data_IF_738350876462
#
_entry.id   IF_738350876462
#
_cell.length_a   1.000
_cell.length_b   1.000
_cell.length_c   1.000
_cell.angle_alpha   90.00
_cell.angle_beta   90.00
_cell.angle_gamma   90.00
#
_symmetry.space_group_name_H-M   'P 1'
#
loop_
_entity.id
_entity.type
_entity.pdbx_description
1 polymer ?
#
# COMPACT_ATOMS: atom_id res chain seq x y z
N UNK A 1 7.08 24.35 -2.83
CA UNK A 1 5.80 23.73 -3.59
C UNK A 1 6.65 22.44 -4.41
N UNK A 2 6.43 21.20 -3.46
CA UNK A 2 7.31 20.28 -4.05
C UNK A 2 6.01 19.81 -5.66
N UNK A 3 6.74 19.58 -6.54
CA UNK A 3 6.16 19.04 -7.82
C UNK A 3 5.65 17.82 -8.23
N UNK A 4 4.34 17.75 -8.21
CA UNK A 4 3.46 16.82 -9.40
C UNK A 4 3.96 17.25 -10.98
N UNK A 5 3.43 16.07 -11.91
CA UNK A 5 3.46 16.57 -12.89
C UNK A 5 2.21 16.85 -13.87
N UNK A 6 1.26 16.51 -12.87
CA UNK A 6 0.03 17.29 -12.95
C UNK A 6 -0.62 17.97 -12.02
N UNK A 7 -1.27 18.80 -12.28
CA UNK A 7 -1.89 19.84 -10.66
C UNK A 7 -3.25 19.75 -10.47
N UNK A 8 -3.48 18.61 -10.84
CA UNK A 8 -5.28 17.99 -10.74
C UNK A 8 -5.11 16.37 -10.70
N UNK A 9 -5.97 16.15 -9.78
CA UNK A 9 -5.83 14.31 -9.20
C UNK A 9 -6.80 14.00 -10.77
N UNK A 10 -6.46 13.01 -11.22
CA UNK A 10 -7.18 12.17 -12.41
C UNK A 10 -8.49 11.48 -11.98
N UNK A 11 -7.48 10.66 -10.75
CA UNK A 11 -8.96 9.78 -9.95
C UNK A 11 -9.41 10.34 -9.51
N UNK A 12 -11.23 10.21 -8.91
CA UNK A 12 -11.81 9.93 -7.63
C UNK A 12 -11.29 9.77 -6.58
N UNK A 13 -10.58 10.32 -5.59
CA UNK A 13 -9.84 9.36 -4.28
C UNK A 13 -10.90 9.24 -3.35
N UNK A 14 -11.80 10.56 -3.57
CA UNK A 14 -13.05 10.05 -1.90
C UNK A 14 -13.86 8.87 -2.59
N UNK A 15 -13.92 8.42 -3.65
CA UNK A 15 -14.84 7.20 -4.44
C UNK A 15 -13.97 6.16 -4.04
N UNK A 16 -12.23 6.26 -4.50
CA UNK A 16 -11.57 5.17 -4.28
C UNK A 16 -11.74 4.57 -2.65
N UNK A 17 -10.98 5.75 -1.87
CA UNK A 17 -11.38 5.75 -0.55
C UNK A 17 -12.41 5.04 0.13
N UNK A 18 -14.09 5.34 -0.75
CA UNK A 18 -15.69 4.67 -0.15
C UNK A 18 -15.09 3.30 -0.60
N UNK A 19 -14.68 3.09 -1.42
CA UNK A 19 -14.86 1.60 -2.09
C UNK A 19 -13.05 0.43 -1.43
N UNK A 20 -12.61 1.08 -1.18
CA UNK A 20 -11.72 0.32 -0.13
C UNK A 20 -11.87 0.02 1.03
N UNK A 21 -12.32 1.39 1.17
CA UNK A 21 -12.99 1.40 2.85
C UNK A 21 -14.22 0.12 3.06
N UNK A 22 -15.37 -0.22 2.35
CA UNK A 22 -16.15 -1.04 2.12
C UNK A 22 -15.29 -2.21 2.13
N UNK A 23 -14.73 -2.46 1.33
CA UNK A 23 -13.34 -3.60 1.61
C UNK A 23 -13.10 -4.52 3.01
N UNK A 24 -12.38 -3.04 3.67
CA UNK A 24 -11.52 -3.50 4.79
C UNK A 24 -12.82 -3.34 6.23
N UNK A 25 -13.55 -2.85 5.73
CA UNK A 25 -14.86 -2.75 6.98
C UNK A 25 -15.83 -4.17 6.78
N UNK A 26 -15.61 -4.46 5.29
CA UNK A 26 -16.66 -5.85 5.90
C UNK A 26 -15.66 -7.41 6.12
N UNK A 27 -14.58 -7.26 5.67
CA UNK A 27 -13.55 -8.47 6.22
C UNK A 27 -13.33 -8.49 7.54
N UNK A 28 -13.36 -9.99 7.53
CA UNK A 28 -13.71 -10.70 8.96
C UNK A 28 -12.07 -10.96 9.27
N UNK A 29 -11.24 -10.52 8.64
CA UNK A 29 -9.84 -10.70 9.02
C UNK A 29 -9.73 -9.28 9.75
N UNK A 30 -10.21 -7.81 9.12
CA UNK A 30 -9.92 -6.55 9.87
C UNK A 30 -11.02 -6.59 10.66
N UNK A 31 -12.05 -6.84 10.90
CA UNK A 31 -12.85 -6.88 12.07
C UNK A 31 -12.44 -7.72 13.11
N UNK A 32 -11.83 -8.88 13.12
CA UNK A 32 -11.93 -10.06 14.26
C UNK A 32 -10.47 -9.29 14.59
N UNK A 33 -9.59 -8.98 14.08
CA UNK A 33 -8.46 -7.95 14.58
C UNK A 33 -9.29 -6.34 15.32
N UNK A 34 -9.34 -5.82 14.96
CA UNK A 34 -10.53 -4.89 15.62
C UNK A 34 -11.01 -5.27 16.86
N UNK A 35 -11.67 -5.77 17.12
CA UNK A 35 -12.34 -6.83 18.11
C UNK A 35 -11.65 -7.31 19.52
N UNK A 36 -9.78 -7.02 18.54
CA UNK A 36 -8.89 -8.09 19.94
C UNK A 36 -8.42 -9.26 19.97
N UNK A 37 -8.86 -9.86 18.55
CA UNK A 37 -8.69 -11.09 18.56
C UNK A 37 -7.31 -11.38 17.99
N UNK A 38 -6.64 -12.13 19.46
CA UNK A 38 -5.08 -12.45 18.96
C UNK A 38 -4.38 -13.14 18.07
N UNK A 39 -5.60 -14.24 17.59
CA UNK A 39 -5.77 -15.69 16.83
C UNK A 39 -5.67 -14.57 15.07
N UNK A 40 -6.73 -14.05 14.95
CA UNK A 40 -7.15 -13.13 14.03
C UNK A 40 -6.02 -12.29 13.48
N UNK A 41 -5.33 -11.66 14.91
CA UNK A 41 -4.17 -10.78 14.65
C UNK A 41 -3.22 -11.08 14.18
N UNK A 42 -2.31 -12.71 14.61
CA UNK A 42 -1.47 -13.35 14.16
C UNK A 42 -2.13 -14.01 12.70
N UNK A 43 -3.03 -14.41 12.74
CA UNK A 43 -3.41 -14.58 10.98
C UNK A 43 -2.93 -13.53 10.01
N UNK A 44 -3.52 -12.35 10.61
CA UNK A 44 -3.11 -11.33 9.61
C UNK A 44 -1.46 -11.00 9.42
N UNK A 45 -0.98 -11.11 10.48
CA UNK A 45 0.42 -10.55 10.87
C UNK A 45 1.33 -11.32 9.51
N UNK A 46 0.92 -12.94 9.53
CA UNK A 46 1.68 -14.23 9.05
C UNK A 46 1.28 -13.47 7.71
N UNK A 47 -0.22 -13.61 7.64
CA UNK A 47 -0.66 -13.55 5.97
C UNK A 47 -0.33 -12.90 5.14
N UNK A 48 -0.04 -11.83 5.56
CA UNK A 48 0.47 -10.59 5.02
C UNK A 48 2.09 -10.22 4.48
N UNK A 49 2.77 -11.07 5.36
CA UNK A 49 3.98 -10.92 5.52
C UNK A 49 4.49 -11.25 4.17
N UNK A 50 4.04 -12.01 3.44
CA UNK A 50 5.37 -12.48 2.44
C UNK A 50 4.83 -11.32 1.11
N UNK A 51 3.98 -10.57 0.97
CA UNK A 51 3.55 -9.32 0.05
C UNK A 51 4.06 -8.24 0.73
N UNK A 52 4.52 -7.84 2.27
CA UNK A 52 4.91 -6.86 2.59
C UNK A 52 6.33 -6.76 1.94
N UNK A 53 7.20 -8.15 2.40
CA UNK A 53 8.40 -8.03 1.88
C UNK A 53 8.25 -8.02 0.11
N UNK A 54 7.83 -8.49 -0.21
CA UNK A 54 8.41 -8.76 -1.45
C UNK A 54 7.58 -7.27 -2.23
N UNK A 55 6.84 -6.62 -1.68
CA UNK A 55 6.04 -5.28 -2.16
C UNK A 55 7.54 -4.16 -2.23
N UNK A 56 8.00 -4.03 -0.76
CA UNK A 56 9.03 -3.23 -0.41
C UNK A 56 10.37 -3.70 -1.43
N UNK A 57 10.71 -4.61 -1.20
CA UNK A 57 11.47 -5.10 -2.37
C UNK A 57 11.26 -4.48 -3.87
N UNK A 58 10.23 -4.80 -4.42
CA UNK A 58 9.59 -4.14 -5.84
C UNK A 58 9.66 -2.97 -5.90
N UNK A 59 9.41 -2.25 -5.10
CA UNK A 59 9.48 -0.25 -4.50
C UNK A 59 11.09 -0.01 -4.88
N UNK A 60 11.62 -0.68 -4.22
CA UNK A 60 13.76 -0.28 -4.38
C UNK A 60 13.90 -0.43 -5.36
N UNK A 61 13.48 -2.11 -6.18
CA UNK A 61 14.41 -1.97 -7.64
C UNK A 61 13.41 -1.23 -8.54
N UNK A 62 12.18 -0.99 -8.49
CA UNK A 62 11.71 -0.62 -10.07
C UNK A 62 11.74 0.93 -9.58
N UNK A 63 11.88 1.90 -8.45
CA UNK A 63 12.09 3.37 -8.71
C UNK A 63 13.63 3.37 -9.20
N UNK A 64 14.74 2.30 -8.66
CA UNK A 64 16.01 2.54 -9.22
C UNK A 64 16.20 2.39 -10.56
N UNK A 65 15.53 1.96 -10.97
CA UNK A 65 15.24 1.41 -12.95
C UNK A 65 14.38 2.39 -14.20
N UNK A 66 13.26 3.58 -13.08
CA UNK A 66 12.41 4.32 -14.20
C UNK A 66 12.43 4.70 -15.44
N UNK A 67 12.19 3.90 -16.74
CA UNK A 67 11.87 4.28 -17.42
C UNK A 67 11.80 6.22 -17.75
N UNK A 68 12.77 6.83 -18.15
CA UNK A 68 12.84 8.10 -18.22
C UNK A 68 12.81 8.81 -19.20
N UNK A 69 12.80 7.60 -20.18
CA UNK A 69 12.96 8.68 -21.59
C UNK A 69 11.15 8.74 -22.27
N UNK A 70 10.22 8.20 -21.78
CA UNK A 70 9.20 8.36 -22.04
C UNK A 70 8.59 9.37 -21.33
N UNK A 71 8.97 10.03 -19.99
CA UNK A 71 8.61 11.01 -19.27
C UNK A 71 9.52 12.42 -20.09
N UNK A 72 10.65 12.09 -19.93
CA UNK A 72 11.28 13.48 -21.01
C UNK A 72 10.76 13.65 -22.23
N UNK A 73 10.45 12.58 -23.21
CA UNK A 73 9.72 13.28 -24.62
C UNK A 73 8.29 13.58 -23.44
N UNK A 74 7.72 13.92 -23.16
CA UNK A 74 5.97 14.05 -22.98
C UNK A 74 6.32 15.58 -22.05
N UNK A 75 6.90 15.44 -21.30
CA UNK A 75 7.29 16.75 -20.27
C UNK A 75 8.18 17.79 -20.05
N UNK A 76 9.22 17.43 -21.35
CA UNK A 76 10.33 17.77 -21.12
C UNK A 76 11.42 17.45 -19.77
N UNK A 77 13.08 17.84 -20.60
CA UNK A 77 14.09 17.45 -19.72
C UNK A 77 13.93 18.04 -18.07
N UNK A 78 13.94 19.59 -18.39
CA UNK A 78 13.51 20.35 -17.02
C UNK A 78 12.89 19.61 -16.08
N UNK A 79 11.56 20.19 -16.56
CA UNK A 79 10.78 19.37 -15.35
C UNK A 79 10.45 17.69 -14.94
N UNK A 80 11.12 17.07 -16.00
CA UNK A 80 11.69 15.74 -15.10
C UNK A 80 12.43 15.54 -14.14
N UNK A 81 13.48 16.66 -14.00
CA UNK A 81 15.09 16.74 -13.46
C UNK A 81 14.33 17.21 -12.11
N UNK A 82 13.44 18.31 -12.37
CA UNK A 82 12.90 19.30 -11.04
C UNK A 82 12.10 17.84 -10.06
N UNK A 83 10.66 17.41 -10.99
CA UNK A 83 10.04 16.70 -10.59
C UNK A 83 10.85 15.24 -9.80
N UNK A 84 11.73 14.72 -10.54
CA UNK A 84 12.43 13.66 -9.64
C UNK A 84 13.46 14.09 -8.72
N UNK A 85 13.89 15.38 -8.93
CA UNK A 85 14.74 15.80 -7.15
C UNK A 85 13.68 16.52 -5.94
N UNK A 86 12.35 16.38 -6.56
CA UNK A 86 11.79 16.76 -5.37
C UNK A 86 10.99 15.96 -4.81
N UNK A 87 10.19 14.76 -5.82
CA UNK A 87 10.02 13.51 -5.66
C UNK A 87 10.87 12.38 -4.47
N UNK A 88 12.40 12.58 -5.07
CA UNK A 88 13.42 12.00 -3.96
C UNK A 88 13.25 12.79 -2.92
N UNK A 89 13.36 13.85 -2.54
CA UNK A 89 13.28 14.62 -1.39
C UNK A 89 12.64 14.29 -0.42
N UNK A 90 10.69 14.45 -0.87
CA UNK A 90 10.20 14.25 -0.50
C UNK A 90 9.99 12.66 -0.13
N UNK A 91 10.06 11.47 -0.88
CA UNK A 91 9.96 10.03 -0.64
C UNK A 91 11.63 9.89 0.60
N UNK A 92 12.53 10.88 0.65
CA UNK A 92 13.42 10.59 1.24
C UNK A 92 13.07 11.12 3.00
N UNK A 93 12.39 11.95 2.64
CA UNK A 93 12.06 12.87 4.11
C UNK A 93 11.22 11.52 4.85
N UNK A 94 10.01 11.01 3.88
CA UNK A 94 8.89 10.32 4.11
C UNK A 94 9.50 9.04 4.68
N UNK A 95 10.78 8.31 4.37
CA UNK A 95 11.52 7.25 4.58
C UNK A 95 11.98 7.26 6.03
N UNK A 96 12.73 8.44 5.95
CA UNK A 96 13.46 9.06 7.46
C UNK A 96 12.28 8.81 8.24
N UNK A 97 11.11 9.37 7.90
CA UNK A 97 9.78 9.41 9.16
C UNK A 97 9.17 8.32 9.31
N UNK A 98 9.27 7.38 8.67
CA UNK A 98 8.01 5.86 8.37
C UNK A 98 9.13 5.11 8.46
N UNK A 99 10.37 4.71 8.27
CA UNK A 99 11.07 4.03 8.39
C UNK A 99 11.02 2.84 7.37
N UNK A 100 11.20 1.19 7.72
CA UNK A 100 11.36 0.27 6.89
C UNK A 100 9.50 -0.14 7.06
N UNK A 101 8.42 -0.36 6.04
CA UNK A 101 6.97 -0.95 7.00
C UNK A 101 7.76 -2.25 6.87
N UNK A 102 8.11 -3.47 6.27
CA UNK A 102 8.38 -4.46 6.69
C UNK A 102 8.87 -4.70 7.93
N UNK A 103 10.12 -3.42 8.70
CA UNK A 103 10.41 -3.55 10.19
C UNK A 103 9.41 -3.33 11.22
N UNK A 104 8.21 -2.13 10.93
CA UNK A 104 7.56 -1.95 11.44
C UNK A 104 6.50 -3.28 11.67
N UNK A 105 6.40 -3.69 10.35
CA UNK A 105 5.15 -4.54 10.44
C UNK A 105 5.53 -5.91 11.30
N UNK A 106 6.91 -6.47 11.49
CA UNK A 106 7.68 -7.45 12.07
C UNK A 106 7.65 -6.99 13.51
N UNK A 107 7.86 -6.10 13.68
CA UNK A 107 8.32 -5.46 15.46
C UNK A 107 6.76 -5.57 15.79
N UNK A 108 5.75 -5.20 14.97
CA UNK A 108 4.25 -5.09 15.52
C UNK A 108 4.16 -6.91 15.98
N UNK A 109 4.50 -7.36 14.88
CA UNK A 109 4.08 -8.86 15.05
C UNK A 109 4.61 -9.88 16.44
N UNK A 110 5.59 -9.15 16.41
CA UNK A 110 6.13 -9.77 17.83
C UNK A 110 6.03 -9.49 19.30
N UNK A 111 5.09 -8.88 19.21
CA UNK A 111 3.87 -8.48 20.40
C UNK A 111 3.09 -9.55 20.41
N UNK A 112 2.66 -10.24 19.26
CA UNK A 112 2.11 -11.73 19.50
C UNK A 112 2.92 -12.96 19.42
N UNK A 113 4.27 -12.65 19.51
CA UNK A 113 5.52 -13.90 19.65
C UNK A 113 5.63 -14.22 18.53
N UNK A 114 5.39 -13.47 17.21
CA UNK A 114 6.36 -13.59 15.98
C UNK A 114 7.06 -13.27 15.91
N UNK A 115 7.75 -14.50 15.03
CA UNK A 115 9.47 -14.10 14.71
C UNK A 115 9.01 -14.37 12.68
N UNK A 116 8.86 -13.06 11.96
CA UNK A 116 8.62 -13.19 10.79
C UNK A 116 9.48 -12.93 10.16
N UNK A 117 11.10 -12.68 10.43
CA UNK A 117 12.24 -12.98 9.75
C UNK A 117 12.95 -14.16 9.89
N UNK A 118 12.90 -14.72 11.11
CA UNK A 118 13.38 -15.95 11.66
C UNK A 118 12.44 -17.58 10.81
N UNK A 119 11.16 -17.32 10.86
CA UNK A 119 10.38 -18.47 10.37
C UNK A 119 10.06 -18.12 9.44
N UNK A 120 9.97 -19.55 8.70
CA UNK A 120 8.90 -19.59 7.38
C UNK A 120 7.62 -19.90 7.17
N UNK A 121 7.18 -19.01 6.83
CA UNK A 121 5.34 -19.16 6.43
C UNK A 121 4.71 -19.22 5.07
N UNK A 122 4.32 -20.33 4.88
CA UNK A 122 3.41 -20.19 3.81
C UNK A 122 3.11 -19.24 3.38
N UNK A 123 2.95 -19.31 1.83
CA UNK A 123 2.25 -17.57 1.15
C UNK A 123 1.19 -18.92 0.18
N UNK A 124 0.28 -17.92 0.52
CA UNK A 124 -1.36 -18.10 0.17
C UNK A 124 -1.51 -17.56 -1.75
N UNK A 125 -1.97 -18.54 -2.00
CA UNK A 125 -2.28 -18.64 -3.75
C UNK A 125 -2.50 -16.95 -4.00
N UNK A 126 -3.71 -16.28 -3.24
CA UNK A 126 -3.78 -15.29 -3.52
C UNK A 126 -3.04 -14.25 -2.97
N UNK A 127 -2.08 -14.42 -1.97
CA UNK A 127 -1.01 -13.00 -1.82
C UNK A 127 -0.22 -13.68 -2.83
N UNK A 128 0.23 -14.66 -3.46
CA UNK A 128 1.42 -15.03 -4.37
C UNK A 128 0.69 -13.99 -5.74
N UNK A 129 -0.22 -13.92 -6.09
CA UNK A 129 -0.96 -13.00 -7.11
C UNK A 129 -1.21 -11.84 -6.76
N UNK A 130 -1.00 -10.88 -5.66
CA UNK A 130 -0.57 -9.99 -5.41
C UNK A 130 0.76 -9.54 -5.49
N UNK A 131 1.15 -10.48 -5.05
CA UNK A 131 2.98 -9.86 -5.09
C UNK A 131 3.61 -10.30 -6.84
N UNK A 132 3.12 -11.39 -8.08
CA UNK A 132 3.02 -11.05 -8.96
C UNK A 132 2.61 -10.12 -9.56
N UNK A 133 1.68 -9.80 -9.45
CA UNK A 133 1.14 -7.85 -10.28
C UNK A 133 2.06 -7.03 -9.56
N UNK A 134 2.46 -6.70 -7.97
CA UNK A 134 3.45 -6.11 -7.65
C UNK A 134 4.64 -5.75 -8.67
N UNK A 135 5.07 -6.99 -9.18
CA UNK A 135 6.24 -6.71 -9.78
C UNK A 135 6.10 -6.36 -11.45
N UNK A 136 5.25 -6.08 -11.49
CA UNK A 136 5.21 -5.90 -12.99
C UNK A 136 5.73 -4.77 -13.92
N UNK A 137 6.49 -5.34 -14.67
CA UNK A 137 7.43 -4.50 -15.56
C UNK A 137 6.76 -3.33 -16.66
N UNK A 138 5.11 -3.34 -16.51
CA UNK A 138 4.26 -1.83 -17.21
C UNK A 138 4.50 -0.96 -15.80
N UNK A 139 5.48 0.19 -16.05
CA UNK A 139 5.03 1.54 -15.01
C UNK A 139 3.88 1.77 -15.28
N UNK A 140 2.78 1.69 -16.06
CA UNK A 140 1.24 2.15 -15.90
C UNK A 140 0.92 0.93 -14.33
N UNK A 141 1.15 -0.46 -14.34
CA UNK A 141 0.53 -1.16 -14.26
C UNK A 141 0.99 -0.90 -12.48
N UNK A 142 2.37 -0.94 -12.46
CA UNK A 142 3.45 -0.91 -11.04
C UNK A 142 3.06 0.29 -10.65
N UNK A 143 2.48 1.45 -11.17
CA UNK A 143 2.52 2.67 -10.02
C UNK A 143 0.45 2.87 -9.83
N UNK A 144 -0.28 2.27 -10.67
CA UNK A 144 -1.91 1.92 -10.20
C UNK A 144 -1.51 0.93 -8.99
N UNK A 145 -0.32 -0.30 -8.95
CA UNK A 145 -0.95 -1.02 -7.87
C UNK A 145 -0.39 -0.29 -6.39
N UNK A 146 0.90 0.22 -6.68
CA UNK A 146 1.23 1.11 -5.50
C UNK A 146 0.12 2.04 -4.81
N UNK A 147 -0.40 3.05 -5.81
CA UNK A 147 -1.48 3.84 -5.20
C UNK A 147 -2.60 2.95 -4.65
N UNK A 148 -3.54 1.50 -5.41
CA UNK A 148 -3.90 1.11 -4.46
C UNK A 148 -3.56 0.54 -3.51
N UNK A 149 -2.22 0.08 -3.18
CA UNK A 149 -1.99 0.01 -1.61
C UNK A 149 -1.75 0.77 -0.48
N UNK A 150 -1.56 1.72 -1.28
CA UNK A 150 -1.76 2.93 -0.41
C UNK A 150 -3.09 3.46 0.29
N UNK A 151 -3.96 3.27 -0.48
CA UNK A 151 -4.99 3.21 -0.36
C UNK A 151 -5.49 1.69 0.87
N UNK A 152 -5.22 0.92 0.87
CA UNK A 152 -5.48 -0.23 1.13
C UNK A 152 -4.76 -0.29 2.77
N UNK A 153 -3.52 0.43 3.04
CA UNK A 153 -2.47 0.79 4.02
C UNK A 153 -3.47 1.93 4.67
N UNK A 154 -3.75 3.38 4.24
CA UNK A 154 -4.20 4.11 4.74
C UNK A 154 -5.52 3.62 5.52
N UNK A 155 -6.48 3.09 4.65
CA UNK A 155 -7.80 2.88 5.33
C UNK A 155 -7.85 1.82 6.23
N UNK A 156 -6.89 0.58 6.36
CA UNK A 156 -6.51 -0.02 7.20
C UNK A 156 -6.64 0.67 8.88
N UNK A 157 -5.10 1.14 8.43
CA UNK A 157 -4.48 2.29 9.18
C UNK A 157 -5.62 3.25 10.29
N UNK A 158 -6.43 3.88 9.53
CA UNK A 158 -7.54 4.56 9.98
C UNK A 158 -8.76 3.48 10.33
N UNK A 159 -8.80 2.12 10.43
CA UNK A 159 -9.45 1.51 11.00
C UNK A 159 -9.15 0.97 12.34
N UNK A 160 -7.71 0.45 12.33
CA UNK A 160 -7.17 -0.69 13.07
C UNK A 160 -7.01 0.33 14.34
N UNK A 161 -5.91 1.38 14.26
CA UNK A 161 -5.45 2.57 14.96
C UNK A 161 -6.95 3.68 15.60
N UNK A 162 -7.85 3.38 15.09
CA UNK A 162 -9.29 3.82 16.14
C UNK A 162 -9.77 2.83 16.95
N UNK A 163 -8.88 1.17 16.74
CA UNK A 163 -10.02 0.47 17.67
C UNK A 163 -9.08 -0.16 19.05
N UNK A 164 -9.68 0.71 20.23
CA UNK A 164 -8.95 0.54 21.69
C UNK A 164 -8.76 -0.78 21.71
N UNK A 165 -9.69 -2.09 21.59
CA UNK A 165 -9.18 -3.39 21.56
C UNK A 165 -8.27 -3.73 21.03
N UNK A 166 -7.90 -3.21 19.27
CA UNK A 166 -6.76 -3.89 18.86
C UNK A 166 -5.66 -2.89 19.46
N UNK A 167 -5.51 -1.72 19.68
CA UNK A 167 -4.04 -0.91 20.25
C UNK A 167 -3.67 -1.06 21.29
N UNK A 168 -4.54 -1.28 22.39
CA UNK A 168 -4.36 -2.07 23.66
C UNK A 168 -3.74 -3.35 24.28
N UNK A 169 -3.10 -4.19 22.96
CA UNK A 169 -2.51 -5.22 22.77
C UNK A 169 -1.32 -5.22 22.59
N UNK A 170 -0.74 -4.09 22.30
CA UNK A 170 0.33 -3.48 21.82
C UNK A 170 1.06 -2.64 22.88
N UNK A 171 2.29 -3.19 23.60
CA UNK A 171 3.08 -2.17 24.41
C UNK A 171 2.76 -0.99 24.85
N UNK A 172 3.06 -0.23 24.09
CA UNK A 172 2.84 1.23 23.32
C UNK A 172 1.27 1.74 22.93
N UNK A 173 0.50 1.03 23.23
CA UNK A 173 -1.07 1.19 23.59
C UNK A 173 -1.46 1.91 21.48
N UNK A 174 -0.31 1.75 21.06
CA UNK A 174 -0.71 2.32 19.51
C UNK A 174 0.04 0.88 18.22
N UNK A 175 -0.36 0.67 17.27
CA UNK A 175 0.52 -0.17 16.41
C UNK A 175 1.30 1.00 15.52
N UNK A 176 2.62 1.28 15.37
CA UNK A 176 3.57 1.45 14.95
C UNK A 176 3.31 1.69 13.30
N UNK A 177 3.10 0.80 12.83
CA UNK A 177 3.24 0.57 11.57
C UNK A 177 1.93 1.21 10.62
N UNK A 178 0.64 1.28 11.42
CA UNK A 178 -0.65 1.71 11.18
C UNK A 178 -0.37 3.16 11.33
N UNK A 179 0.35 3.66 12.23
CA UNK A 179 0.90 5.24 12.52
C UNK A 179 1.61 5.81 11.19
N UNK A 180 2.14 5.25 10.81
CA UNK A 180 3.14 5.99 9.42
C UNK A 180 2.06 6.05 8.48
N UNK A 181 0.71 5.23 8.34
CA UNK A 181 0.01 5.52 7.29
C UNK A 181 -1.45 6.41 7.45
N UNK A 182 -1.34 6.88 8.89
CA UNK A 182 -2.47 7.69 9.28
C UNK A 182 -1.92 8.87 9.78
N UNK A 183 -0.82 9.48 9.54
CA UNK A 183 0.29 10.58 9.68
C UNK A 183 -0.22 11.80 8.66
N UNK A 184 -1.30 12.17 8.52
CA UNK A 184 -1.69 13.09 7.83
C UNK A 184 -1.17 14.73 7.76
N UNK A 185 0.15 14.62 8.17
CA UNK A 185 0.73 16.19 8.09
C UNK A 185 2.26 15.85 8.02
N UNK A 186 2.14 15.26 6.91
CA UNK A 186 3.92 15.76 5.52
C UNK A 186 3.47 17.30 4.68
N UNK A 187 4.70 17.59 4.66
CA UNK A 187 4.69 19.17 4.08
C UNK A 187 5.17 18.25 2.47
N UNK A 188 4.11 18.23 1.71
CA UNK A 188 4.74 17.39 0.17
C UNK A 188 3.31 16.93 -0.15
N UNK A 189 3.85 16.24 -1.19
CA UNK A 189 2.73 15.38 -1.86
C UNK A 189 2.92 14.25 -1.25
N UNK A 190 1.87 13.56 -0.86
CA UNK A 190 1.59 12.19 -0.29
C UNK A 190 1.98 10.62 -1.58
N UNK A 191 3.09 9.46 -0.72
CA UNK A 191 3.31 8.67 -2.14
C UNK A 191 2.48 8.48 -2.59
N UNK A 192 0.35 8.35 -2.33
CA UNK A 192 -0.52 8.17 -3.37
C UNK A 192 -0.45 9.05 -4.05
N UNK A 193 -0.35 10.04 -4.03
CA UNK A 193 -0.34 11.42 -5.02
C UNK A 193 0.76 10.99 -6.09
N UNK A 194 1.98 10.68 -5.42
CA UNK A 194 3.16 10.40 -6.37
C UNK A 194 2.88 9.14 -7.36
N UNK A 195 2.60 8.09 -7.03
CA UNK A 195 1.75 7.01 -7.76
C UNK A 195 1.17 7.34 -8.36
N UNK A 196 -0.17 7.74 -8.36
CA UNK A 196 -1.03 8.29 -9.12
C UNK A 196 -0.64 8.88 -10.29
N UNK A 197 0.35 10.24 -9.62
CA UNK A 197 0.68 10.63 -10.49
C UNK A 197 1.46 10.03 -12.18
N UNK A 198 2.44 9.37 -11.38
CA UNK A 198 3.75 8.31 -12.37
C UNK A 198 2.64 7.30 -12.79
N UNK A 199 1.56 6.79 -12.22
CA UNK A 199 1.03 6.29 -13.37
C UNK A 199 0.03 6.68 -14.70
N UNK A 200 -0.21 7.99 -14.37
CA UNK A 200 -1.10 8.65 -15.68
C UNK A 200 0.10 9.18 -16.52
N UNK A 201 1.47 9.42 -15.72
CA UNK A 201 2.84 10.20 -16.65
C UNK A 201 2.91 9.16 -17.44
N UNK A 202 2.90 7.97 -17.44
CA UNK A 202 3.29 6.75 -17.92
C UNK A 202 2.41 6.31 -19.08
N UNK A 203 0.63 6.70 -18.79
CA UNK A 203 0.14 6.26 -19.64
C UNK A 203 -0.20 6.76 -21.12
N UNK A 204 -0.30 5.75 -22.09
CA UNK A 204 -0.03 6.31 -23.37
C UNK A 204 -0.83 7.62 -23.81
N UNK A 205 -1.93 7.50 -23.51
CA UNK A 205 -3.29 8.38 -24.19
C UNK A 205 -3.29 9.63 -22.66
N UNK A 206 -3.33 10.94 -23.94
CA UNK A 206 -3.86 12.20 -23.45
C UNK A 206 -5.03 12.54 -22.83
N UNK A 207 -6.04 11.51 -23.70
CA UNK A 207 -7.63 11.51 -23.19
C UNK A 207 -7.93 11.26 -21.69
N UNK A 208 -8.42 11.98 -20.48
CA UNK A 208 -8.36 12.36 -19.53
C UNK A 208 -9.57 11.04 -19.10
N UNK A 209 -10.39 10.78 -19.56
CA UNK A 209 -11.57 9.85 -19.37
C UNK A 209 -11.09 8.30 -19.44
N UNK A 210 -10.58 8.01 -20.29
CA UNK A 210 -9.78 6.92 -21.03
C UNK A 210 -8.52 6.91 -19.71
N UNK A 211 -7.57 7.33 -19.84
CA UNK A 211 -6.63 7.00 -19.14
C UNK A 211 -7.91 7.14 -16.89
N UNK A 212 -8.58 7.91 -16.63
CA UNK A 212 -8.81 7.89 -15.65
C UNK A 212 -9.79 6.60 -15.16
N UNK A 213 -10.46 6.18 -16.35
CA UNK A 213 -10.67 4.43 -16.48
C UNK A 213 -9.78 3.30 -16.51
N UNK A 214 -8.80 3.50 -17.06
CA UNK A 214 -8.04 2.59 -17.03
C UNK A 214 -6.98 2.62 -15.39
N UNK A 215 -6.80 3.60 -14.96
CA UNK A 215 -6.02 3.87 -13.68
C UNK A 215 -6.82 3.04 -12.78
N UNK A 216 -8.18 3.39 -12.36
CA UNK A 216 -9.39 3.28 -11.56
C UNK A 216 -9.76 1.86 -11.72
N UNK A 217 -9.45 1.04 -13.04
CA UNK A 217 -9.84 -0.39 -13.19
C UNK A 217 -8.91 -1.11 -12.44
N UNK A 218 -7.04 -0.67 -12.50
CA UNK A 218 -6.27 -1.28 -12.10
C UNK A 218 -5.96 -1.34 -10.84
N UNK A 219 -6.24 -0.23 -10.06
CA UNK A 219 -6.17 -0.07 -9.00
C UNK A 219 -7.22 -0.49 -7.63
N UNK A 220 -8.61 -0.97 -8.73
CA UNK A 220 -9.75 -1.25 -8.28
C UNK A 220 -9.84 -2.88 -8.09
N UNK A 221 -9.01 -3.94 -9.12
CA UNK A 221 -8.44 -4.85 -9.30
C UNK A 221 -7.17 -4.78 -8.61
N UNK A 222 -6.76 -4.59 -7.54
CA UNK A 222 -5.72 -4.72 -7.15
C UNK A 222 -6.50 -5.12 -5.39
N UNK A 223 -7.28 -3.81 -4.93
CA UNK A 223 -8.36 -4.09 -3.98
C UNK A 223 -9.16 -5.02 -3.66
N UNK A 224 -9.66 -5.52 -5.04
CA UNK A 224 -10.29 -6.62 -5.34
C UNK A 224 -9.74 -8.13 -4.91
N UNK A 225 -8.49 -7.91 -5.44
CA UNK A 225 -7.57 -9.32 -5.09
C UNK A 225 -7.42 -9.05 -3.42
N UNK A 226 -7.05 -8.11 -2.57
CA UNK A 226 -6.94 -7.98 -1.14
C UNK A 226 -8.14 -8.13 -0.51
N UNK A 227 -9.48 -7.83 -1.05
CA UNK A 227 -10.10 -8.28 -0.57
C UNK A 227 -10.20 -10.29 -0.11
N UNK A 228 -10.12 -10.31 -1.56
CA UNK A 228 -10.05 -12.33 -1.71
C UNK A 228 -8.61 -12.76 -0.79
N UNK A 229 -7.43 -11.94 -0.45
CA UNK A 229 -6.38 -12.67 0.52
C UNK A 229 -6.35 -12.57 1.41
N UNK A 230 -7.58 -11.11 1.74
CA UNK A 230 -7.91 -11.19 3.34
C UNK A 230 -9.08 -12.23 4.03
N UNK A 231 -10.00 -12.99 2.95
CA UNK A 231 -10.23 -13.77 3.18
C UNK A 231 -9.77 -15.07 3.03
N UNK A 232 -8.85 -15.31 2.73
CA UNK A 232 -8.19 -16.47 2.39
C UNK A 232 -7.35 -16.55 3.66
N UNK A 233 -6.71 -15.68 3.80
CA UNK A 233 -5.62 -15.12 5.98
C UNK A 233 -6.69 -15.52 6.71
N UNK A 234 -8.05 -15.09 6.52
CA UNK A 234 -8.94 -15.09 7.78
C UNK A 234 -9.13 -16.86 8.06
N UNK A 235 -9.26 -17.42 7.07
CA UNK A 235 -9.59 -19.01 6.97
C UNK A 235 -8.47 -19.93 7.36
N UNK A 236 -7.47 -19.48 7.53
CA UNK A 236 -6.19 -19.97 8.31
C UNK A 236 -6.48 -19.57 9.76
N UNK A 237 -7.47 -19.01 10.54
CA UNK A 237 -7.31 -19.02 11.75
C UNK A 237 -8.12 -20.53 12.42
N UNK A 238 -7.68 -20.72 13.88
CA UNK A 238 -8.11 -21.90 14.19
C UNK A 238 -9.75 -22.15 14.18
N UNK A 239 -10.12 -21.08 14.75
CA UNK A 239 -11.70 -20.98 14.83
C UNK A 239 -12.63 -21.54 13.42
N UNK A 240 -11.89 -21.48 12.07
CA UNK A 240 -12.02 -21.81 10.61
C UNK A 240 -11.50 -22.74 9.90
N UNK A 241 -10.71 -23.59 10.88
CA UNK A 241 -10.20 -24.24 10.60
C UNK A 241 -10.62 -26.01 11.04
N UNK A 242 -11.66 -25.95 11.69
CA UNK A 242 -12.54 -27.15 11.67
C UNK A 242 -13.62 -27.05 11.26
#
# INVERSE_FOLDING_TARGET
>A
MYALLFSEPLVNRAEMRVFTREKIYSSALARGAAHGDKDTIRAMMIGWWPFIQAFERAIDVRVGHLPIKPLVQRFGQSRIKTFFSEAREAVREMKEEEGSHAILWADGAKEFGLDLFGTHYDTLPSVQKLIANADSEDPVIFFSWLAAVEYIAEELAAYLCHAPKFTSLFAKKHWTWGLAHDEHEHDGPSHLEIDEDLARAYYPSNDPDITRAALTANMRECIEMFEKASFEIYATTPEMAH
#
